data_IF_376868714386
#
_entry.id   IF_376868714386
#
_cell.length_a   1.000
_cell.length_b   1.000
_cell.length_c   1.000
_cell.angle_alpha   90.00
_cell.angle_beta   90.00
_cell.angle_gamma   90.00
#
_symmetry.space_group_name_H-M   'P 1'
#
loop_
_entity.id
_entity.type
_entity.pdbx_description
1 polymer ?
#
# COMPACT_ATOMS: atom_id res chain seq x y z
N UNK A 1 -0.91 24.69 -38.45
CA UNK A 1 -0.41 23.92 -37.51
C UNK A 1 0.06 22.47 -37.84
N UNK A 2 0.71 22.33 -37.22
CA UNK A 2 1.60 21.21 -37.43
C UNK A 2 1.89 20.08 -35.82
N UNK A 3 1.96 19.14 -36.16
CA UNK A 3 2.64 18.00 -34.94
C UNK A 3 3.35 16.91 -35.84
N UNK A 4 4.71 16.68 -34.84
CA UNK A 4 5.34 16.47 -34.97
C UNK A 4 5.86 15.42 -34.12
N UNK A 5 6.54 14.27 -34.33
CA UNK A 5 6.81 13.48 -33.28
C UNK A 5 8.58 12.69 -33.48
N UNK A 6 8.63 12.68 -32.30
CA UNK A 6 10.22 11.95 -32.35
C UNK A 6 10.06 11.12 -31.46
N UNK A 7 10.78 10.25 -31.71
CA UNK A 7 11.21 9.25 -30.85
C UNK A 7 11.89 8.65 -30.24
N UNK A 8 11.80 8.92 -28.64
CA UNK A 8 12.99 9.23 -27.92
C UNK A 8 13.82 7.73 -27.30
N UNK A 9 13.32 6.34 -27.25
CA UNK A 9 12.72 5.32 -27.09
C UNK A 9 12.37 4.24 -27.98
N UNK A 10 12.13 3.01 -27.67
CA UNK A 10 11.21 2.13 -28.24
C UNK A 10 9.62 2.52 -27.34
N UNK A 11 9.81 3.40 -26.65
CA UNK A 11 8.11 3.27 -25.86
C UNK A 11 7.69 5.07 -25.35
N UNK A 12 8.97 5.94 -25.46
CA UNK A 12 8.70 7.27 -25.44
C UNK A 12 8.88 7.80 -26.43
N UNK A 13 7.79 9.14 -26.17
CA UNK A 13 8.20 9.51 -27.69
C UNK A 13 7.95 11.22 -27.04
N UNK A 14 8.62 12.06 -27.93
CA UNK A 14 8.43 13.90 -28.25
C UNK A 14 7.31 14.13 -28.90
N UNK A 15 6.35 14.37 -28.62
CA UNK A 15 5.36 15.08 -29.50
C UNK A 15 5.37 16.80 -29.35
N UNK A 16 5.75 17.27 -30.46
CA UNK A 16 5.95 18.86 -31.06
C UNK A 16 4.92 19.02 -31.49
N UNK A 17 4.37 19.87 -31.01
CA UNK A 17 2.81 20.80 -31.79
C UNK A 17 3.44 22.30 -31.47
N UNK A 18 3.16 23.11 -33.24
CA UNK A 18 3.90 23.74 -33.87
C UNK A 18 2.82 24.88 -34.76
N UNK A 19 1.87 25.73 -34.07
CA UNK A 19 1.45 27.04 -34.93
C UNK A 19 1.68 28.16 -34.77
N UNK A 20 1.60 28.83 -35.85
CA UNK A 20 1.87 30.17 -35.77
C UNK A 20 0.76 31.21 -35.84
N UNK A 21 1.05 32.36 -35.80
CA UNK A 21 -0.35 33.48 -35.20
C UNK A 21 -1.57 33.58 -35.89
N UNK A 22 -1.18 32.99 -37.78
CA UNK A 22 -2.25 33.01 -38.03
C UNK A 22 -3.56 31.83 -37.92
N UNK A 23 -3.04 30.59 -37.25
CA UNK A 23 -3.45 29.42 -37.30
C UNK A 23 -3.89 29.93 -35.84
N UNK A 24 -3.82 30.63 -34.96
CA UNK A 24 -4.19 31.36 -33.85
C UNK A 24 -5.24 32.18 -33.50
N UNK A 25 -5.20 33.22 -34.81
CA UNK A 25 -5.60 34.11 -34.76
C UNK A 25 -7.75 34.41 -35.21
N UNK A 26 -8.30 33.21 -35.45
CA UNK A 26 -9.77 33.43 -34.82
C UNK A 26 -9.77 33.22 -33.34
N UNK A 27 -9.22 31.97 -33.17
CA UNK A 27 -8.86 32.68 -31.56
C UNK A 27 -8.93 33.09 -30.63
N UNK A 28 -7.74 34.04 -30.59
CA UNK A 28 -7.89 35.11 -30.13
C UNK A 28 -8.51 37.03 -30.50
N UNK A 29 -8.82 36.06 -31.93
CA UNK A 29 -10.47 37.41 -32.06
C UNK A 29 -11.67 37.26 -31.21
N UNK A 30 -11.95 35.55 -31.29
CA UNK A 30 -13.22 35.53 -30.16
C UNK A 30 -13.06 35.64 -28.92
N UNK A 31 -11.52 35.88 -28.10
CA UNK A 31 -10.98 35.76 -26.81
C UNK A 31 -11.40 37.46 -26.79
N UNK A 32 -10.92 38.04 -27.20
CA UNK A 32 -10.61 39.71 -27.27
C UNK A 32 -12.12 40.11 -27.21
N UNK A 33 -13.59 39.28 -28.12
CA UNK A 33 -14.63 40.16 -27.98
C UNK A 33 -15.27 39.58 -26.74
N UNK A 34 -14.83 38.19 -26.40
CA UNK A 34 -15.66 38.02 -24.78
C UNK A 34 -14.87 38.42 -23.88
N UNK A 35 -13.79 38.99 -23.76
CA UNK A 35 -13.29 39.45 -22.52
C UNK A 35 -13.48 41.34 -23.21
N UNK A 36 -13.77 41.74 -24.18
CA UNK A 36 -14.42 42.52 -24.46
C UNK A 36 -15.66 43.25 -23.44
N UNK A 37 -16.96 42.43 -23.82
CA UNK A 37 -17.88 42.26 -23.50
C UNK A 37 -18.09 42.12 -21.72
N UNK A 38 -16.80 41.67 -21.11
CA UNK A 38 -16.59 41.11 -19.72
C UNK A 38 -16.09 42.14 -18.79
N UNK A 39 -15.12 43.02 -19.44
CA UNK A 39 -14.23 44.45 -19.10
C UNK A 39 -15.00 45.41 -17.99
N UNK A 40 -14.98 45.68 -17.11
CA UNK A 40 -14.81 46.99 -16.38
C UNK A 40 -13.68 47.95 -16.45
N UNK A 41 -13.79 48.98 -16.98
CA UNK A 41 -12.49 49.96 -17.18
C UNK A 41 -12.45 51.05 -16.61
N UNK A 42 -12.36 51.57 -16.02
CA UNK A 42 -12.29 53.42 -15.41
C UNK A 42 -12.19 54.39 -16.89
N UNK A 43 -13.47 55.12 -17.06
CA UNK A 43 -13.31 55.85 -18.13
C UNK A 43 -14.29 55.24 -19.01
N UNK A 44 -14.58 53.91 -19.02
CA UNK A 44 -15.55 53.28 -20.28
C UNK A 44 -16.75 52.68 -19.26
N UNK A 45 -17.51 52.79 -20.31
CA UNK A 45 -18.98 51.86 -19.92
C UNK A 45 -18.45 50.16 -20.68
N UNK A 46 -19.09 48.92 -19.52
CA UNK A 46 -18.73 48.01 -19.86
C UNK A 46 -19.39 47.43 -21.53
N UNK A 47 -18.52 46.46 -21.97
CA UNK A 47 -18.70 46.22 -23.51
C UNK A 47 -18.25 47.56 -24.37
N UNK A 48 -18.46 48.54 -24.09
CA UNK A 48 -17.53 49.85 -24.90
C UNK A 48 -16.09 50.63 -24.88
N UNK A 49 -15.17 49.52 -24.14
CA UNK A 49 -13.98 49.33 -24.47
C UNK A 49 -13.55 49.24 -25.87
N UNK A 50 -12.66 49.92 -26.06
CA UNK A 50 -11.72 50.06 -27.69
C UNK A 50 -10.79 48.66 -27.77
N UNK A 51 -11.35 47.86 -28.62
CA UNK A 51 -10.00 46.31 -28.88
C UNK A 51 -8.68 46.64 -28.77
N UNK A 52 -8.04 48.20 -29.52
CA UNK A 52 -6.99 48.47 -29.55
C UNK A 52 -6.49 48.85 -27.59
N UNK A 53 -7.00 49.19 -26.82
CA UNK A 53 -6.55 49.44 -25.46
C UNK A 53 -6.85 48.17 -25.07
N UNK A 54 -7.58 47.28 -24.93
CA UNK A 54 -7.94 45.60 -24.94
C UNK A 54 -6.36 44.89 -24.97
N UNK A 55 -5.85 45.00 -26.42
CA UNK A 55 -5.12 44.47 -26.71
C UNK A 55 -3.45 44.95 -26.04
N UNK A 56 -3.47 46.37 -25.97
CA UNK A 56 -2.28 46.83 -25.52
C UNK A 56 -2.20 46.90 -24.25
N UNK A 57 -3.19 46.04 -22.83
CA UNK A 57 -3.41 46.34 -21.49
C UNK A 57 -3.19 44.54 -21.04
N UNK A 58 -3.96 44.29 -22.37
CA UNK A 58 -4.17 42.79 -21.59
C UNK A 58 -3.90 41.68 -22.44
N UNK A 59 -3.82 42.28 -23.86
CA UNK A 59 -3.54 41.22 -25.31
C UNK A 59 -2.15 40.21 -24.59
N UNK A 60 -1.50 40.02 -23.86
CA UNK A 60 -0.51 39.06 -23.31
C UNK A 60 -1.15 37.92 -22.62
N UNK A 61 -1.79 38.38 -21.63
CA UNK A 61 -2.32 37.37 -20.70
C UNK A 61 -3.22 37.19 -21.45
N UNK A 62 -4.18 37.22 -22.36
CA UNK A 62 -5.98 37.05 -23.13
C UNK A 62 -5.25 35.88 -24.09
N UNK A 63 -3.94 36.18 -25.16
CA UNK A 63 -3.65 35.41 -25.80
C UNK A 63 -2.79 34.37 -25.11
N UNK A 64 -1.54 34.27 -24.08
CA UNK A 64 -1.05 33.19 -23.11
C UNK A 64 -1.96 32.17 -22.86
N UNK A 65 -3.26 32.98 -22.47
CA UNK A 65 -4.28 31.60 -21.96
C UNK A 65 -5.31 31.00 -22.68
N UNK A 66 -5.37 31.77 -24.12
CA UNK A 66 -5.75 31.07 -26.12
C UNK A 66 -4.61 30.24 -25.99
N UNK A 67 -3.55 30.50 -26.00
CA UNK A 67 -2.36 29.65 -26.77
C UNK A 67 -2.28 28.19 -25.72
N UNK A 68 -2.82 28.22 -24.50
CA UNK A 68 -2.85 27.11 -23.45
C UNK A 68 -3.98 26.58 -23.95
N UNK A 69 -5.03 26.78 -23.81
CA UNK A 69 -6.27 26.09 -24.23
C UNK A 69 -5.96 25.59 -25.21
N UNK A 70 -5.66 26.14 -26.73
CA UNK A 70 -5.22 25.68 -27.82
C UNK A 70 -4.27 24.46 -27.87
N UNK A 71 -3.20 24.60 -27.19
CA UNK A 71 -2.33 23.45 -27.09
C UNK A 71 -2.98 22.43 -26.40
N UNK A 72 -4.28 22.33 -25.49
CA UNK A 72 -4.90 21.44 -24.76
C UNK A 72 -5.68 20.78 -25.57
N UNK A 73 -6.50 21.46 -26.78
CA UNK A 73 -7.53 21.44 -27.54
C UNK A 73 -6.81 20.33 -28.51
N UNK A 74 -5.62 20.61 -28.92
CA UNK A 74 -5.16 19.83 -29.94
C UNK A 74 -4.23 18.79 -29.44
N UNK A 75 -3.64 18.80 -28.21
CA UNK A 75 -3.31 17.53 -27.44
C UNK A 75 -4.41 16.47 -27.51
N UNK A 76 -5.81 16.90 -26.87
CA UNK A 76 -7.13 16.09 -26.65
C UNK A 76 -7.60 15.70 -27.82
N UNK A 77 -7.55 16.60 -29.30
CA UNK A 77 -8.29 15.87 -30.39
C UNK A 77 -7.83 15.31 -31.22
N UNK A 78 -6.26 15.60 -31.08
CA UNK A 78 -5.40 14.89 -32.12
C UNK A 78 -4.30 13.81 -31.83
N UNK A 79 -3.67 14.36 -30.48
CA UNK A 79 -2.68 13.72 -30.48
C UNK A 79 -3.19 12.21 -29.37
N UNK A 80 -4.12 12.58 -28.36
CA UNK A 80 -4.78 11.48 -28.06
C UNK A 80 -5.30 10.40 -28.49
N UNK A 81 -5.97 10.54 -29.38
CA UNK A 81 -6.41 9.49 -30.41
C UNK A 81 -5.81 9.25 -31.21
N UNK A 82 -4.38 9.51 -31.80
CA UNK A 82 -3.90 8.91 -32.41
C UNK A 82 -2.61 7.75 -32.40
N UNK A 83 -1.60 8.38 -30.81
CA UNK A 83 -1.35 7.44 -30.12
C UNK A 83 -1.58 7.08 -29.35
N UNK A 84 -2.55 7.00 -28.41
CA UNK A 84 -3.07 6.90 -27.41
C UNK A 84 -2.14 6.39 -25.95
N UNK A 85 -1.56 7.65 -25.30
CA UNK A 85 -0.83 7.36 -24.66
C UNK A 85 -0.85 6.96 -23.37
N UNK A 86 -0.07 6.09 -22.75
CA UNK A 86 0.44 5.32 -21.21
C UNK A 86 0.78 6.47 -20.34
N UNK A 87 0.52 6.13 -19.30
CA UNK A 87 1.29 7.20 -18.28
C UNK A 87 0.64 8.22 -18.64
N UNK A 88 0.97 9.39 -17.42
CA UNK A 88 0.88 10.64 -17.35
C UNK A 88 1.78 11.52 -18.17
N UNK A 89 0.88 12.19 -19.15
CA UNK A 89 1.61 12.84 -20.14
C UNK A 89 2.62 13.94 -19.23
N UNK A 90 3.51 14.32 -19.63
CA UNK A 90 4.78 15.49 -19.32
C UNK A 90 4.82 16.45 -20.23
N UNK A 91 4.15 17.88 -19.86
CA UNK A 91 4.67 19.01 -20.74
C UNK A 91 6.33 19.75 -20.54
N UNK A 92 7.04 19.67 -21.47
CA UNK A 92 8.43 19.71 -21.31
C UNK A 92 8.88 21.18 -21.83
N UNK A 93 8.11 21.58 -22.52
CA UNK A 93 8.34 23.33 -23.15
C UNK A 93 6.86 23.78 -23.47
N UNK A 94 6.60 25.09 -23.29
CA UNK A 94 5.71 25.70 -24.39
C UNK A 94 6.36 27.22 -24.53
N UNK A 95 6.50 27.72 -25.40
CA UNK A 95 6.66 28.69 -26.25
C UNK A 95 6.05 29.46 -27.26
N UNK A 96 6.01 30.60 -27.12
CA UNK A 96 5.34 31.64 -27.76
C UNK A 96 6.32 33.03 -28.40
N UNK A 97 7.21 32.59 -29.03
CA UNK A 97 7.96 34.21 -29.54
C UNK A 97 7.80 33.85 -31.23
N UNK A 98 7.90 35.08 -31.38
CA UNK A 98 8.02 35.75 -32.58
C UNK A 98 6.65 35.40 -33.75
N UNK A 99 5.74 35.34 -33.31
CA UNK A 99 4.56 34.83 -33.48
C UNK A 99 4.42 33.53 -34.00
N UNK A 100 5.48 32.68 -33.38
CA UNK A 100 5.34 30.92 -33.42
C UNK A 100 5.40 30.21 -31.81
N UNK A 101 4.04 29.19 -32.03
CA UNK A 101 4.07 28.03 -31.35
C UNK A 101 4.66 27.46 -31.08
N UNK A 102 5.77 26.51 -30.12
CA UNK A 102 6.07 25.39 -30.26
C UNK A 102 5.57 24.74 -28.62
N UNK A 103 5.12 23.57 -28.43
CA UNK A 103 4.90 22.63 -27.36
C UNK A 103 5.35 21.54 -27.40
N UNK A 104 5.88 20.98 -26.13
CA UNK A 104 6.63 20.12 -26.49
C UNK A 104 6.15 18.81 -25.22
N UNK A 105 5.73 17.61 -25.70
CA UNK A 105 5.11 16.81 -24.62
C UNK A 105 5.78 15.48 -24.75
N UNK A 106 6.59 14.87 -23.62
CA UNK A 106 7.10 13.57 -23.64
C UNK A 106 5.53 12.73 -23.16
N UNK A 107 5.64 11.54 -23.61
CA UNK A 107 4.61 10.57 -24.29
C UNK A 107 5.15 9.54 -24.09
N UNK A 108 4.50 8.58 -23.37
CA UNK A 108 4.41 6.77 -23.29
C UNK A 108 3.81 6.17 -24.21
N UNK A 109 4.41 5.40 -24.97
CA UNK A 109 3.43 4.38 -25.82
C UNK A 109 3.38 2.87 -24.98
N UNK A 110 2.07 2.21 -25.68
CA UNK A 110 2.08 0.26 -24.86
C UNK A 110 3.18 -0.31 -25.72
N UNK A 111 4.30 -0.91 -24.88
CA UNK A 111 5.14 -1.68 -25.05
C UNK A 111 4.52 -2.67 -25.94
N UNK A 112 5.68 -3.58 -27.43
CA UNK A 112 4.98 -4.02 -28.25
C UNK A 112 6.14 -5.55 -27.59
N UNK A 113 4.81 -6.58 -27.08
CA UNK A 113 5.81 -7.71 -27.08
C UNK A 113 4.49 -9.31 -26.64
N UNK A 114 5.23 -10.07 -27.14
CA UNK A 114 4.16 -11.30 -27.10
C UNK A 114 4.08 -11.99 -25.87
N UNK A 115 3.02 -12.76 -25.62
CA UNK A 115 2.86 -13.67 -23.55
C UNK A 115 3.40 -15.02 -24.45
N UNK A 116 4.64 -14.87 -24.21
CA UNK A 116 5.77 -16.33 -24.17
C UNK A 116 4.18 -17.82 -24.41
N UNK A 117 5.35 -18.91 -23.63
CA UNK A 117 4.38 -20.41 -23.31
C UNK A 117 4.10 -20.47 -22.39
N UNK A 118 3.30 -20.63 -21.61
CA UNK A 118 2.61 -20.07 -20.40
C UNK A 118 2.96 -21.57 -19.81
N UNK A 119 2.99 -22.61 -19.95
CA UNK A 119 3.59 -23.82 -19.83
C UNK A 119 4.80 -24.21 -19.43
N UNK A 120 5.86 -23.09 -20.15
CA UNK A 120 7.11 -22.80 -19.42
C UNK A 120 8.10 -22.05 -18.12
N UNK A 121 6.87 -21.10 -17.80
CA UNK A 121 6.45 -21.08 -16.29
C UNK A 121 6.54 -21.71 -15.66
N UNK A 122 7.69 -21.59 -14.28
CA UNK A 122 7.33 -22.74 -13.21
C UNK A 122 7.28 -21.87 -11.61
N UNK A 123 6.35 -22.10 -11.01
CA UNK A 123 6.53 -21.57 -9.76
C UNK A 123 5.88 -22.57 -8.76
N UNK A 124 6.85 -22.07 -7.44
CA UNK A 124 6.46 -23.06 -6.07
C UNK A 124 5.11 -22.24 -5.31
N UNK A 125 4.09 -23.38 -5.32
CA UNK A 125 2.92 -22.93 -4.47
C UNK A 125 3.03 -23.80 -3.14
N UNK A 126 3.18 -22.90 -1.82
CA UNK A 126 3.36 -23.75 -0.43
C UNK A 126 1.49 -23.77 -0.33
N UNK A 127 1.77 -25.35 0.38
CA UNK A 127 0.93 -26.33 0.82
C UNK A 127 0.70 -26.52 2.25
N UNK A 128 -0.10 -26.21 3.29
CA UNK A 128 0.32 -26.50 4.51
C UNK A 128 -1.34 -27.17 4.97
N UNK A 129 -1.26 -28.59 5.44
CA UNK A 129 -2.36 -29.13 6.41
C UNK A 129 -2.02 -28.99 7.57
N UNK A 130 -3.28 -27.57 8.59
CA UNK A 130 -3.19 -27.62 9.71
C UNK A 130 -3.29 -29.01 10.66
N UNK A 131 -2.22 -28.91 11.49
CA UNK A 131 -1.95 -30.28 12.32
C UNK A 131 -2.76 -30.14 13.57
N UNK A 132 -3.00 -30.92 14.30
CA UNK A 132 -3.34 -30.70 15.94
C UNK A 132 -2.44 -30.88 16.53
N UNK A 133 -1.70 -30.24 16.50
CA UNK A 133 -0.19 -29.28 17.29
C UNK A 133 -0.66 -28.51 17.41
N UNK A 134 -1.10 -27.55 15.88
CA UNK A 134 -1.25 -25.72 16.04
C UNK A 134 -2.43 -25.94 16.58
N UNK A 135 -3.51 -26.64 16.40
CA UNK A 135 -4.72 -26.49 16.98
C UNK A 135 -4.69 -25.98 18.14
N UNK A 136 -3.50 -27.36 18.62
CA UNK A 136 -3.30 -27.39 20.53
C UNK A 136 -2.82 -26.02 21.02
N UNK A 137 -0.96 -25.69 20.17
CA UNK A 137 -0.69 -24.28 20.77
C UNK A 137 -1.90 -22.80 20.52
N UNK A 138 -2.40 -22.73 19.40
CA UNK A 138 -3.34 -21.84 19.22
C UNK A 138 -4.64 -21.45 20.74
N UNK A 139 -5.08 -22.66 20.95
CA UNK A 139 -6.12 -23.30 21.80
C UNK A 139 -5.49 -23.12 23.40
N UNK A 140 -4.38 -23.39 23.18
CA UNK A 140 -3.49 -23.33 24.51
C UNK A 140 -3.47 -21.90 24.59
N UNK A 141 -2.82 -20.61 23.44
CA UNK A 141 -2.49 -19.22 23.53
C UNK A 141 -3.88 -18.54 24.05
N UNK A 142 -5.23 -19.38 23.63
CA UNK A 142 -6.66 -18.53 24.07
C UNK A 142 -6.72 -18.66 24.84
N UNK A 143 -6.42 -20.06 25.89
CA UNK A 143 -7.03 -20.17 27.14
C UNK A 143 -6.30 -19.68 28.27
N UNK A 144 -4.78 -19.49 27.92
CA UNK A 144 -3.55 -18.16 28.71
C UNK A 144 -4.49 -16.61 28.46
N UNK A 145 -4.41 -16.59 26.98
CA UNK A 145 -5.23 -15.00 27.34
C UNK A 145 -6.63 -14.44 27.92
N UNK A 146 -7.52 -15.74 27.93
CA UNK A 146 -8.80 -15.69 28.38
C UNK A 146 -8.58 -16.32 30.37
N UNK A 147 -7.13 -16.69 30.71
CA UNK A 147 -6.78 -16.69 32.15
C UNK A 147 -7.18 -15.72 33.11
N UNK A 148 -6.94 -16.18 34.37
CA UNK A 148 -7.43 -15.16 35.21
C UNK A 148 -5.65 -15.25 35.64
N UNK A 149 -5.37 -14.03 36.50
CA UNK A 149 -4.29 -14.46 37.18
C UNK A 149 -4.76 -14.11 38.51
N UNK A 150 -3.67 -14.96 39.40
CA UNK A 150 -3.69 -15.72 40.65
C UNK A 150 -2.53 -15.24 41.24
N UNK A 151 -3.09 -14.67 42.72
CA UNK A 151 -1.90 -13.94 43.11
C UNK A 151 -1.28 -15.10 44.09
N UNK A 152 0.08 -15.69 44.12
CA UNK A 152 1.11 -16.63 44.56
C UNK A 152 1.98 -16.20 45.18
N UNK A 153 2.27 -17.14 46.05
CA UNK A 153 3.10 -16.76 47.14
C UNK A 153 4.74 -17.93 46.80
N UNK A 154 5.36 -17.36 45.41
CA UNK A 154 6.19 -18.31 44.85
C UNK A 154 7.46 -17.18 44.51
N UNK A 155 8.35 -17.90 43.65
CA UNK A 155 9.35 -17.29 42.78
C UNK A 155 8.97 -16.65 41.81
N UNK A 156 9.02 -15.41 41.42
CA UNK A 156 8.83 -14.67 40.22
C UNK A 156 9.92 -15.45 38.69
N UNK A 157 8.76 -15.93 37.90
CA UNK A 157 9.66 -16.68 36.79
C UNK A 157 8.80 -15.43 35.63
N UNK A 158 8.99 -16.40 34.48
CA UNK A 158 9.22 -15.19 32.78
C UNK A 158 7.47 -15.04 32.85
N UNK A 159 6.91 -16.05 33.22
CA UNK A 159 5.24 -15.72 32.91
C UNK A 159 4.36 -14.83 34.26
N UNK A 160 5.17 -14.31 35.05
CA UNK A 160 4.82 -13.76 36.10
C UNK A 160 4.40 -11.91 35.66
N UNK A 161 3.30 -11.46 36.51
CA UNK A 161 2.79 -10.05 36.49
C UNK A 161 3.06 -9.56 38.23
N UNK A 162 3.95 -8.89 37.67
CA UNK A 162 4.35 -8.47 39.29
C UNK A 162 3.93 -7.05 39.46
N UNK A 163 3.22 -6.69 40.30
CA UNK A 163 3.09 -5.40 40.96
C UNK A 163 3.91 -5.20 42.23
N UNK A 164 4.37 -3.56 41.97
CA UNK A 164 5.91 -3.29 41.83
C UNK A 164 5.58 -1.68 42.66
N UNK A 165 6.15 -1.22 43.57
CA UNK A 165 6.01 0.08 43.52
C UNK A 165 7.85 0.75 43.73
N UNK A 166 7.92 1.94 42.31
CA UNK A 166 8.76 2.21 42.33
C UNK A 166 9.34 3.51 42.74
N UNK A 167 10.47 3.46 42.79
CA UNK A 167 11.74 4.80 43.68
C UNK A 167 12.48 5.05 42.86
N UNK A 168 12.44 6.49 42.24
CA UNK A 168 13.83 6.48 41.14
C UNK A 168 14.82 6.90 42.23
N UNK A 169 15.73 6.43 41.54
CA UNK A 169 17.24 6.65 42.11
C UNK A 169 18.21 7.81 41.46
N UNK A 170 19.12 8.44 41.74
CA UNK A 170 20.24 9.05 41.50
C UNK A 170 21.01 8.86 41.10
N UNK A 171 22.04 8.99 40.28
CA UNK A 171 23.32 8.68 39.91
C UNK A 171 24.01 8.37 41.05
N UNK A 172 23.75 8.45 42.37
CA UNK A 172 24.59 8.34 43.65
C UNK A 172 23.77 7.06 44.44
N UNK A 173 22.82 6.70 43.53
CA UNK A 173 21.58 5.56 43.99
C UNK A 173 20.77 5.95 45.19
N UNK A 174 20.86 7.09 45.87
CA UNK A 174 20.05 7.59 46.81
C UNK A 174 18.63 8.06 46.24
N UNK A 175 17.37 7.57 47.15
CA UNK A 175 16.02 7.93 46.37
C UNK A 175 16.00 9.42 45.98
N UNK A 176 15.67 10.08 45.21
CA UNK A 176 14.66 11.29 44.22
C UNK A 176 13.52 11.85 45.07
N UNK A 177 13.60 12.71 45.74
CA UNK A 177 12.78 12.93 46.46
C UNK A 177 11.13 13.36 46.10
N UNK A 178 10.02 13.09 46.07
CA UNK A 178 8.96 12.91 45.10
C UNK A 178 8.70 12.06 44.10
N UNK A 179 9.76 11.31 43.71
CA UNK A 179 9.26 10.58 42.64
C UNK A 179 9.95 8.95 43.23
N UNK A 180 8.22 8.96 43.44
CA UNK A 180 7.94 7.50 43.93
C UNK A 180 6.31 7.17 43.01
N UNK A 181 6.43 6.20 42.14
CA UNK A 181 4.99 5.35 41.96
C UNK A 181 5.07 4.17 42.69
N UNK A 182 3.84 4.24 43.23
CA UNK A 182 3.12 2.88 43.80
C UNK A 182 1.92 2.12 43.10
N UNK A 183 1.93 0.95 42.80
CA UNK A 183 1.17 -0.25 42.53
C UNK A 183 1.53 -0.19 40.97
N UNK A 184 2.98 0.15 40.33
CA UNK A 184 2.79 -0.44 39.06
C UNK A 184 2.77 -2.14 38.68
N UNK A 185 2.34 -2.12 37.44
CA UNK A 185 1.81 -3.58 36.57
C UNK A 185 3.38 -3.68 36.07
N UNK A 186 3.68 -4.82 35.94
CA UNK A 186 4.83 -5.28 34.93
C UNK A 186 4.12 -6.71 35.10
N UNK A 187 4.19 -6.77 33.55
CA UNK A 187 3.87 -8.60 32.78
C UNK A 187 5.07 -8.60 32.32
N UNK A 188 5.95 -9.52 32.85
CA UNK A 188 7.15 -10.05 32.35
C UNK A 188 7.07 -11.07 31.17
N UNK A 189 5.88 -11.27 30.57
CA UNK A 189 5.99 -11.51 29.60
C UNK A 189 5.58 -10.46 28.08
N UNK A 190 5.77 -9.36 28.64
CA UNK A 190 5.84 -7.98 27.22
C UNK A 190 7.32 -7.90 26.72
N UNK A 191 7.75 -7.66 25.59
CA UNK A 191 8.84 -7.16 25.16
C UNK A 191 9.72 -5.74 25.98
N UNK A 192 8.34 -4.80 26.31
CA UNK A 192 8.74 -3.82 26.69
C UNK A 192 8.98 -3.80 28.30
N UNK A 193 8.93 -4.64 29.00
CA UNK A 193 9.43 -4.96 30.16
C UNK A 193 10.99 -6.53 30.52
N UNK A 194 11.69 -6.25 29.24
CA UNK A 194 12.10 -7.23 28.89
C UNK A 194 13.75 -7.03 29.99
N UNK A 195 14.26 -5.98 29.93
CA UNK A 195 14.94 -5.37 31.08
C UNK A 195 14.94 -5.15 32.17
N UNK A 196 13.11 -5.03 33.13
CA UNK A 196 12.94 -5.93 34.27
C UNK A 196 13.53 -7.36 34.77
N UNK A 197 13.33 -8.03 33.70
CA UNK A 197 13.26 -10.05 33.60
C UNK A 197 14.19 -10.36 34.46
N UNK A 198 15.46 -10.08 33.84
CA UNK A 198 16.55 -10.60 34.57
C UNK A 198 16.61 -10.56 36.07
N UNK A 199 16.53 -8.83 36.24
CA UNK A 199 16.76 -8.69 38.08
C UNK A 199 15.30 -9.04 38.82
N UNK A 200 14.25 -9.20 38.32
CA UNK A 200 13.25 -10.07 39.26
C UNK A 200 12.87 -11.18 39.05
N UNK A 201 13.31 -12.14 38.33
CA UNK A 201 12.91 -13.62 38.04
C UNK A 201 13.98 -14.21 39.45
N UNK A 202 13.25 -14.64 40.67
CA UNK A 202 13.55 -15.77 41.59
C UNK A 202 13.24 -14.98 42.53
N UNK A 203 12.74 -13.29 42.54
CA UNK A 203 12.55 -12.65 43.65
C UNK A 203 11.01 -12.92 44.33
N UNK A 204 10.50 -12.92 45.72
CA UNK A 204 9.18 -13.16 46.04
C UNK A 204 8.13 -11.93 46.25
N UNK A 205 7.17 -11.53 46.64
CA UNK A 205 6.37 -10.59 47.50
C UNK A 205 7.21 -9.93 48.84
N UNK A 206 7.07 -8.86 48.72
CA UNK A 206 8.17 -8.31 49.72
C UNK A 206 9.60 -8.29 49.83
N UNK A 207 10.12 -8.81 48.45
CA UNK A 207 11.98 -8.58 48.06
C UNK A 207 11.92 -6.76 47.50
N UNK A 208 12.77 -6.64 47.72
CA UNK A 208 13.62 -5.69 47.39
C UNK A 208 14.47 -5.44 46.09
N UNK A 209 14.68 -5.12 45.12
CA UNK A 209 15.45 -5.34 44.05
C UNK A 209 15.64 -3.72 43.21
N UNK A 210 16.93 -3.77 43.21
CA UNK A 210 18.01 -2.46 42.49
C UNK A 210 17.56 -2.71 40.95
N UNK A 211 16.92 -2.24 39.63
CA UNK A 211 17.05 -2.40 38.43
C UNK A 211 17.83 -0.90 37.44
N UNK A 212 18.72 -1.81 36.97
CA UNK A 212 19.38 -0.54 35.92
C UNK A 212 18.91 -0.59 34.65
N UNK A 213 17.88 0.54 33.84
CA UNK A 213 17.57 0.55 32.55
C UNK A 213 18.41 1.33 31.56
N UNK A 214 18.19 0.83 30.71
CA UNK A 214 19.42 1.98 29.75
C UNK A 214 18.76 1.94 28.57
N UNK A 215 19.14 2.92 28.20
CA UNK A 215 18.83 3.28 26.40
C UNK A 215 19.40 4.04 25.91
N UNK A 216 20.49 4.22 25.51
CA UNK A 216 21.72 4.77 24.59
C UNK A 216 22.15 5.33 25.29
N UNK A 217 23.24 6.74 25.63
CA UNK A 217 23.56 7.48 26.59
C UNK A 217 23.14 7.57 28.27
N UNK A 218 22.28 7.14 28.65
CA UNK A 218 21.31 7.44 29.69
C UNK A 218 20.64 5.81 30.21
N UNK A 219 21.40 5.43 31.77
CA UNK A 219 21.12 4.83 32.51
C UNK A 219 19.80 5.46 33.31
N UNK A 220 18.90 5.04 33.57
CA UNK A 220 18.09 5.01 34.58
C UNK A 220 17.88 3.94 36.32
N UNK A 221 18.06 4.60 37.26
CA UNK A 221 17.98 3.10 38.27
C UNK A 221 17.06 3.90 39.06
N UNK A 222 16.61 2.06 39.37
CA UNK A 222 15.15 2.47 39.99
C UNK A 222 15.80 1.30 41.32
N UNK A 223 14.86 1.51 42.29
CA UNK A 223 14.31 0.56 43.29
C UNK A 223 12.94 0.64 43.70
N UNK A 224 13.17 -1.10 43.49
CA UNK A 224 11.32 -1.84 42.78
C UNK A 224 10.99 -2.76 44.63
N UNK A 225 10.07 -2.23 45.12
CA UNK A 225 9.73 -3.03 46.52
C UNK A 225 8.40 -4.08 45.65
N UNK A 226 8.55 -5.24 45.76
CA UNK A 226 7.40 -6.17 45.33
C UNK A 226 6.28 -6.33 46.28
N UNK A 227 5.50 -5.88 45.29
CA UNK A 227 3.78 -5.95 46.76
C UNK A 227 3.26 -6.97 46.26
N UNK A 228 2.99 -7.65 44.65
CA UNK A 228 2.15 -8.74 44.84
C UNK A 228 3.06 -9.40 43.37
N UNK A 229 3.03 -10.99 43.60
CA UNK A 229 2.93 -11.91 42.39
C UNK A 229 1.94 -12.59 41.43
N UNK A 230 1.48 -12.12 40.50
CA UNK A 230 0.68 -13.10 40.10
C UNK A 230 0.87 -14.27 38.58
N UNK A 231 0.70 -15.40 38.93
CA UNK A 231 0.65 -16.34 38.09
C UNK A 231 -0.58 -16.15 37.12
N UNK A 232 -0.03 -16.11 35.85
CA UNK A 232 -1.55 -16.92 34.56
C UNK A 232 -2.37 -17.90 35.26
N UNK A 233 -3.26 -18.29 35.39
CA UNK A 233 -3.95 -19.41 35.41
C UNK A 233 -4.84 -19.55 33.96
N UNK A 234 -4.56 -20.73 33.27
CA UNK A 234 -5.38 -20.82 31.58
C UNK A 234 -6.73 -20.76 32.41
N UNK A 235 -7.52 -20.46 31.43
CA UNK A 235 -9.00 -20.51 31.33
C UNK A 235 -9.09 -21.93 31.00
N UNK A 236 -10.48 -22.74 31.87
CA UNK A 236 -11.14 -24.31 31.71
C UNK A 236 -11.64 -24.24 30.72
N UNK A 237 -10.65 -25.32 29.65
CA UNK A 237 -11.78 -25.65 28.07
C UNK A 237 -12.76 -26.47 28.58
N UNK A 238 -13.86 -25.47 27.93
CA UNK A 238 -15.83 -26.25 28.81
C UNK A 238 -16.50 -26.11 27.15
N UNK A 239 -17.19 -26.48 27.17
CA UNK A 239 -18.59 -26.34 26.53
C UNK A 239 -18.67 -24.81 26.44
N UNK A 240 -19.23 -24.47 27.77
CA UNK A 240 -19.81 -22.45 27.83
C UNK A 240 -18.56 -21.72 27.52
N UNK A 241 -16.68 -22.11 27.68
CA UNK A 241 -16.05 -21.60 27.31
C UNK A 241 -15.98 -21.39 25.69
N UNK A 242 -16.72 -22.39 24.95
CA UNK A 242 -16.31 -22.13 23.64
C UNK A 242 -17.08 -21.65 23.25
N UNK A 243 -18.91 -21.51 23.58
CA UNK A 243 -19.85 -20.75 23.03
C UNK A 243 -19.57 -19.38 23.51
N UNK A 244 -18.74 -18.79 24.57
CA UNK A 244 -18.72 -17.28 25.07
C UNK A 244 -17.76 -16.78 23.82
N UNK A 245 -16.61 -17.78 23.76
CA UNK A 245 -15.41 -17.11 23.18
C UNK A 245 -16.04 -16.83 21.54
N UNK A 246 -16.91 -17.58 20.92
CA UNK A 246 -17.09 -17.70 19.34
C UNK A 246 -18.43 -17.16 19.09
N UNK A 247 -18.53 -16.59 21.10
CA UNK A 247 -20.36 -15.63 20.40
C UNK A 247 -21.56 -16.75 19.72
N UNK A 248 -21.46 -17.90 20.41
CA UNK A 248 -22.55 -19.33 19.83
C UNK A 248 -21.91 -20.11 18.51
N UNK A 249 -21.25 -19.53 17.97
CA UNK A 249 -20.64 -20.31 16.75
C UNK A 249 -20.60 -21.69 16.90
N UNK A 250 -20.01 -21.92 18.02
CA UNK A 250 -19.37 -23.58 18.61
C UNK A 250 -19.96 -23.65 19.52
N UNK A 251 -20.84 -24.51 19.55
CA UNK A 251 -21.59 -25.36 20.50
C UNK A 251 -20.84 -26.07 21.89
N UNK A 252 -20.00 -26.35 21.53
CA UNK A 252 -18.59 -27.19 22.35
C UNK A 252 -17.71 -27.40 21.69
N UNK A 253 -16.75 -27.98 22.61
CA UNK A 253 -15.39 -28.25 22.35
C UNK A 253 -14.39 -28.13 21.03
N UNK A 254 -15.22 -29.74 20.61
CA UNK A 254 -14.69 -29.84 19.48
C UNK A 254 -14.93 -29.39 18.26
N UNK A 255 -16.14 -28.46 18.45
CA UNK A 255 -16.85 -27.52 17.21
C UNK A 255 -16.17 -26.36 17.34
N UNK A 256 -15.02 -25.93 18.38
CA UNK A 256 -14.24 -24.78 18.77
C UNK A 256 -13.20 -25.05 17.87
N UNK A 257 -12.30 -26.25 18.64
CA UNK A 257 -11.20 -26.77 17.80
C UNK A 257 -11.14 -26.92 16.25
N UNK A 258 -12.92 -27.07 15.25
CA UNK A 258 -12.76 -27.30 14.27
C UNK A 258 -13.12 -26.25 14.07
N UNK A 259 -13.30 -24.90 14.60
CA UNK A 259 -13.30 -23.37 13.62
C UNK A 259 -11.74 -22.94 14.37
N UNK A 260 -11.17 -23.28 15.23
CA UNK A 260 -9.35 -22.79 14.98
C UNK A 260 -8.90 -23.37 13.88
N UNK A 261 -8.93 -24.83 13.22
CA UNK A 261 -8.33 -25.25 12.50
C UNK A 261 -8.84 -24.73 10.93
N UNK A 262 -10.31 -24.46 10.78
CA UNK A 262 -10.44 -23.83 10.01
C UNK A 262 -10.00 -21.99 9.98
N UNK A 263 -10.04 -21.63 11.01
CA UNK A 263 -9.96 -20.04 10.88
C UNK A 263 -7.85 -20.22 10.61
N UNK A 264 -7.04 -21.46 11.38
CA UNK A 264 -5.40 -21.48 10.74
C UNK A 264 -5.24 -21.67 9.00
N UNK A 265 -6.34 -22.54 8.95
CA UNK A 265 -6.19 -23.08 7.42
C UNK A 265 -6.83 -22.25 6.65
N UNK A 266 -7.37 -21.44 6.70
CA UNK A 266 -8.26 -20.11 5.45
C UNK A 266 -6.79 -18.86 5.69
N UNK A 267 -6.06 -19.04 6.88
CA UNK A 267 -5.00 -17.82 6.75
C UNK A 267 -3.36 -18.46 5.91
N UNK A 268 -3.28 -19.61 5.87
CA UNK A 268 -2.31 -20.30 5.27
C UNK A 268 -3.04 -20.46 3.69
N UNK A 269 -4.37 -20.30 3.24
CA UNK A 269 -4.27 -20.67 2.19
C UNK A 269 -4.63 -19.58 1.68
N UNK A 270 -4.76 -18.34 2.12
CA UNK A 270 -4.80 -17.01 1.84
C UNK A 270 -3.75 -16.70 1.53
N UNK A 271 -2.27 -16.82 2.74
CA UNK A 271 -0.93 -16.51 2.41
C UNK A 271 -0.26 -17.29 1.55
N UNK A 272 -0.28 -18.89 0.87
CA UNK A 272 -0.09 -19.18 -0.09
C UNK A 272 -0.47 -18.73 -1.39
N UNK A 273 -1.95 -18.17 -1.66
CA UNK A 273 -2.53 -17.47 -2.64
C UNK A 273 -1.66 -16.66 -3.28
N UNK A 274 -1.42 -15.24 -2.43
CA UNK A 274 -0.71 -14.32 -2.16
C UNK A 274 0.96 -14.22 -2.44
N UNK A 275 1.71 -15.52 -2.05
CA UNK A 275 2.19 -15.96 -2.27
C UNK A 275 2.97 -16.15 -3.93
N UNK A 276 1.69 -16.99 -3.98
CA UNK A 276 1.84 -17.69 -5.61
C UNK A 276 1.49 -16.99 -6.29
N UNK A 277 0.48 -15.64 -6.19
CA UNK A 277 0.75 -14.33 -6.92
C UNK A 277 1.78 -13.97 -7.19
N UNK A 278 2.53 -13.41 -6.28
CA UNK A 278 3.58 -12.47 -6.76
C UNK A 278 4.59 -13.70 -7.17
N UNK A 279 4.63 -14.65 -6.62
CA UNK A 279 5.77 -15.55 -7.44
C UNK A 279 5.39 -16.02 -9.15
N UNK A 280 3.98 -16.14 -9.46
CA UNK A 280 3.95 -15.58 -10.69
C UNK A 280 4.23 -14.26 -11.66
N UNK A 281 4.01 -13.46 -10.98
CA UNK A 281 4.24 -12.40 -11.45
C UNK A 281 5.93 -12.01 -11.59
N UNK A 282 6.64 -12.35 -10.77
CA UNK A 282 7.73 -12.32 -10.54
C UNK A 282 8.96 -13.35 -11.73
N UNK A 283 7.75 -14.09 -12.14
CA UNK A 283 8.53 -15.36 -13.02
C UNK A 283 7.70 -15.09 -14.53
N UNK A 284 7.09 -14.20 -14.64
CA UNK A 284 6.01 -13.40 -15.98
C UNK A 284 7.23 -12.37 -16.16
N UNK A 285 7.49 -11.33 -15.16
CA UNK A 285 8.15 -10.29 -15.49
C UNK A 285 9.75 -10.56 -16.15
N UNK A 286 10.18 -11.66 -15.34
CA UNK A 286 11.44 -11.79 -15.38
C UNK A 286 11.70 -12.51 -16.79
N UNK A 287 10.37 -13.61 -17.61
CA UNK A 287 10.71 -14.08 -18.74
C UNK A 287 10.26 -12.99 -19.83
N UNK A 288 10.17 -11.95 -19.94
CA UNK A 288 9.22 -10.81 -20.97
C UNK A 288 10.43 -9.34 -20.46
N UNK A 289 11.26 -9.41 -21.58
CA UNK A 289 12.16 -8.35 -21.97
C UNK A 289 11.75 -6.95 -22.51
N UNK A 290 11.17 -5.99 -22.02
CA UNK A 290 10.68 -5.21 -22.50
C UNK A 290 10.85 -4.16 -21.94
N UNK A 291 10.94 -2.57 -22.93
CA UNK A 291 10.95 -1.07 -21.88
C UNK A 291 9.80 -0.51 -21.41
N UNK A 292 9.74 -0.15 -20.43
CA UNK A 292 8.66 0.88 -19.44
C UNK A 292 8.47 2.42 -19.96
N UNK A 293 7.45 2.83 -20.52
CA UNK A 293 7.76 4.23 -20.69
C UNK A 293 7.93 4.80 -19.31
N UNK A 294 8.81 6.14 -19.48
CA UNK A 294 8.74 6.62 -18.30
C UNK A 294 8.47 7.34 -17.74
N UNK A 295 7.54 7.66 -18.67
CA UNK A 295 6.22 8.78 -17.45
C UNK A 295 4.93 7.94 -17.16
N UNK A 296 5.22 6.32 -17.41
CA UNK A 296 4.10 5.38 -16.79
C UNK A 296 5.18 4.55 -15.51
N UNK A 297 6.06 5.08 -15.66
CA UNK A 297 7.08 4.30 -14.43
C UNK A 297 6.74 5.25 -13.19
N UNK A 298 7.44 6.86 -13.64
CA UNK A 298 7.03 7.95 -12.71
C UNK A 298 5.63 7.85 -12.04
N UNK A 299 4.32 7.70 -12.81
CA UNK A 299 2.89 7.75 -12.18
C UNK A 299 3.20 6.27 -11.07
N UNK A 300 3.42 5.00 -11.96
CA UNK A 300 3.48 3.90 -10.69
C UNK A 300 4.38 4.22 -9.50
N UNK A 301 5.56 5.16 -9.28
CA UNK A 301 6.32 5.67 -8.20
C UNK A 301 5.30 6.95 -7.48
N UNK A 302 4.28 7.70 -8.14
CA UNK A 302 3.39 8.41 -7.57
C UNK A 302 2.57 7.91 -7.02
N UNK A 303 2.02 6.86 -7.39
CA UNK A 303 0.98 6.15 -6.40
C UNK A 303 1.41 5.67 -5.26
N UNK A 304 3.05 5.58 -5.36
CA UNK A 304 3.69 4.92 -3.86
C UNK A 304 3.40 6.18 -2.83
N UNK A 305 3.80 7.10 -3.40
CA UNK A 305 4.43 8.21 -2.66
C UNK A 305 2.67 8.53 -1.97
N UNK A 306 1.55 9.02 -2.82
CA UNK A 306 0.48 9.18 -2.61
C UNK A 306 -0.12 8.04 -1.30
N UNK A 307 0.18 6.34 -1.50
CA UNK A 307 0.11 5.24 -0.15
C UNK A 307 0.69 6.10 0.88
N UNK A 308 1.81 6.44 1.13
CA UNK A 308 2.23 7.09 2.09
C UNK A 308 1.81 8.21 2.53
N UNK A 309 1.39 8.97 2.06
CA UNK A 309 0.42 10.29 2.30
C UNK A 309 -0.90 9.42 3.05
N UNK A 310 -1.43 8.90 2.70
CA UNK A 310 -2.64 8.47 2.92
C UNK A 310 -2.39 7.54 4.26
N UNK A 311 -1.46 6.86 4.13
CA UNK A 311 -1.12 6.26 5.54
C UNK A 311 -1.04 7.53 6.72
N UNK A 312 -0.38 8.01 6.36
CA UNK A 312 0.06 9.68 7.21
C UNK A 312 -0.78 10.31 7.45
N UNK A 313 -2.36 10.38 7.02
CA UNK A 313 -3.12 10.95 7.15
C UNK A 313 -3.78 12.05 6.47
N UNK A 314 -3.08 12.28 4.82
CA UNK A 314 -3.62 12.83 4.33
C UNK A 314 -2.47 13.56 3.44
N UNK A 315 -1.50 13.55 4.07
CA UNK A 315 0.13 14.78 3.86
C UNK A 315 1.07 13.57 4.03
N UNK A 316 2.22 14.24 3.42
CA UNK A 316 3.47 13.58 3.52
C UNK A 316 4.20 13.81 4.69
N UNK A 317 5.05 12.96 5.63
CA UNK A 317 5.71 13.20 6.80
C UNK A 317 7.10 14.57 6.74
N UNK A 318 6.71 15.38 7.39
CA UNK A 318 7.58 16.52 7.08
C UNK A 318 9.54 16.26 7.24
N UNK A 319 9.86 15.07 7.55
CA UNK A 319 11.16 14.56 6.66
C UNK A 319 10.79 13.41 5.81
N UNK A 320 10.00 13.55 5.13
CA UNK A 320 9.91 12.50 3.64
C UNK A 320 10.99 13.53 2.83
N UNK A 321 11.59 12.30 2.40
CA UNK A 321 12.14 12.84 1.21
C UNK A 321 11.86 11.98 -0.04
N UNK A 322 10.95 12.49 -0.89
CA UNK A 322 10.59 12.06 -2.07
C UNK A 322 11.28 11.59 -3.13
N UNK A 323 12.48 12.00 -3.45
CA UNK A 323 12.80 11.37 -4.53
C UNK A 323 14.20 10.71 -4.13
N UNK A 324 14.49 10.45 -2.74
CA UNK A 324 15.38 9.28 -2.21
C UNK A 324 14.52 8.43 -1.92
N UNK A 325 12.98 8.27 -1.82
CA UNK A 325 12.19 7.48 -1.44
C UNK A 325 11.74 6.71 -3.06
N UNK A 326 11.68 7.14 -3.96
CA UNK A 326 11.52 6.85 -5.55
C UNK A 326 12.92 6.14 -6.31
N UNK A 327 13.42 6.75 -5.58
CA UNK A 327 14.87 5.48 -6.02
C UNK A 327 15.02 4.67 -5.48
N UNK A 328 14.71 4.11 -3.90
CA UNK A 328 14.77 3.03 -3.20
C UNK A 328 13.19 2.14 -3.43
N UNK A 329 12.43 2.80 -4.03
CA UNK A 329 11.30 1.85 -5.04
C UNK A 329 11.50 1.31 -6.21
N UNK A 330 12.37 1.88 -6.87
CA UNK A 330 12.50 1.90 -8.40
C UNK A 330 12.15 0.53 -8.65
N UNK A 331 13.13 -0.43 -8.64
CA UNK A 331 12.66 -2.01 -9.11
C UNK A 331 11.62 -2.33 -8.93
N UNK A 332 10.91 -2.21 -7.50
CA UNK A 332 9.54 -2.79 -7.33
C UNK A 332 8.42 -1.98 -8.28
N UNK A 333 8.66 -0.63 -8.22
CA UNK A 333 7.88 0.29 -9.75
C UNK A 333 8.22 -0.11 -10.83
N UNK A 334 9.31 -0.81 -11.27
CA UNK A 334 9.24 -1.02 -12.66
C UNK A 334 8.67 -2.47 -12.50
N UNK A 335 9.13 -3.04 -11.60
CA UNK A 335 8.32 -4.64 -11.76
C UNK A 335 6.86 -4.74 -11.59
N UNK A 336 5.83 -3.74 -11.05
CA UNK A 336 4.58 -3.09 -11.00
C UNK A 336 3.89 -2.52 -12.83
N UNK A 337 4.72 -1.82 -13.00
CA UNK A 337 4.66 -1.18 -14.27
C UNK A 337 4.72 -2.50 -15.49
N UNK A 338 5.92 -3.31 -15.23
CA UNK A 338 5.95 -4.66 -16.18
C UNK A 338 4.66 -5.13 -16.10
N UNK A 339 4.52 -5.66 -14.77
CA UNK A 339 3.25 -6.40 -14.52
C UNK A 339 1.66 -5.91 -15.31
N UNK A 340 1.43 -4.53 -14.90
CA UNK A 340 0.63 -4.19 -15.74
C UNK A 340 0.40 -4.01 -17.17
N UNK A 341 1.30 -3.84 -17.80
CA UNK A 341 0.96 -4.42 -19.40
C UNK A 341 1.06 -6.23 -19.79
N UNK A 342 2.11 -6.70 -18.92
CA UNK A 342 1.73 -8.36 -19.23
C UNK A 342 0.09 -8.77 -18.87
N UNK A 343 -0.05 -8.15 -17.56
CA UNK A 343 -1.86 -8.37 -17.30
C UNK A 343 -2.77 -7.94 -18.61
N UNK A 344 -2.93 -6.58 -18.63
CA UNK A 344 -3.59 -6.32 -19.72
C UNK A 344 -3.17 -7.37 -21.30
N UNK A 345 -2.44 -8.07 -21.84
CA UNK A 345 -1.71 -8.91 -22.76
C UNK A 345 -2.65 -10.15 -21.98
N UNK A 346 -2.15 -10.49 -20.91
CA UNK A 346 -2.99 -12.10 -20.48
C UNK A 346 -5.05 -11.54 -20.41
N UNK A 347 -5.57 -10.52 -20.04
CA UNK A 347 -6.74 -10.37 -20.38
C UNK A 347 -7.37 -10.68 -21.68
N UNK A 348 -6.19 -10.23 -22.69
CA UNK A 348 -6.85 -10.17 -24.07
C UNK A 348 -6.62 -11.59 -24.73
N UNK A 349 -5.22 -12.15 -24.09
CA UNK A 349 -5.04 -13.57 -24.57
C UNK A 349 -6.54 -14.53 -23.68
N UNK A 350 -7.20 -14.08 -23.01
CA UNK A 350 -7.61 -15.10 -22.23
C UNK A 350 -9.26 -14.22 -22.30
N UNK A 351 -9.94 -14.06 -23.74
CA UNK A 351 -10.83 -13.49 -24.26
C UNK A 351 -12.36 -14.25 -23.69
N UNK A 352 -12.25 -15.12 -22.75
CA UNK A 352 -13.47 -15.57 -22.54
C UNK A 352 -13.73 -15.02 -20.80
N UNK A 353 -12.86 -13.94 -19.94
CA UNK A 353 -12.91 -13.39 -18.88
C UNK A 353 -14.15 -12.28 -18.79
N UNK A 354 -14.96 -13.35 -18.13
CA UNK A 354 -16.25 -11.91 -17.97
C UNK A 354 -16.45 -11.89 -16.60
N UNK A 355 -17.15 -10.89 -16.11
CA UNK A 355 -17.48 -10.62 -14.69
C UNK A 355 -18.79 -10.30 -14.66
N UNK A 356 -19.38 -11.44 -13.80
CA UNK A 356 -20.51 -11.55 -14.08
C UNK A 356 -20.79 -11.23 -12.19
N UNK A 357 -22.74 -10.48 -12.13
CA UNK A 357 -22.91 -10.09 -10.72
C UNK A 357 -22.88 -10.90 -9.57
N UNK A 358 -22.44 -12.14 -9.81
CA UNK A 358 -21.68 -12.89 -8.94
C UNK A 358 -20.61 -12.80 -8.24
N UNK A 359 -19.46 -12.63 -9.09
CA UNK A 359 -17.86 -12.37 -8.92
C UNK A 359 -17.99 -11.23 -7.66
N UNK A 360 -18.98 -10.17 -8.36
CA UNK A 360 -19.04 -8.81 -7.86
C UNK A 360 -19.52 -9.41 -6.26
N UNK A 361 -20.91 -10.14 -6.13
CA UNK A 361 -21.26 -10.23 -4.42
C UNK A 361 -20.50 -10.65 -3.95
N UNK A 362 -19.90 -11.81 -4.52
CA UNK A 362 -18.51 -12.72 -3.99
C UNK A 362 -17.52 -11.83 -3.21
N UNK A 363 -16.87 -10.71 -4.61
CA UNK A 363 -15.93 -9.80 -3.65
C UNK A 363 -16.47 -9.07 -2.25
N UNK A 364 -17.76 -8.32 -2.87
CA UNK A 364 -18.55 -7.76 -1.48
C UNK A 364 -18.43 -7.91 -0.52
N UNK A 365 -19.00 -9.57 -0.37
CA UNK A 365 -19.14 -10.36 0.73
C UNK A 365 -17.60 -10.82 1.56
N UNK A 366 -16.83 -10.96 0.68
CA UNK A 366 -15.26 -11.08 1.16
C UNK A 366 -14.57 -9.83 2.08
N UNK A 367 -14.66 -9.19 1.31
CA UNK A 367 -14.80 -7.44 1.57
C UNK A 367 -15.47 -6.77 3.06
N UNK A 368 -16.78 -7.03 3.02
CA UNK A 368 -17.96 -6.58 3.99
C UNK A 368 -17.08 -8.01 5.23
N UNK A 369 -16.91 -9.24 5.37
CA UNK A 369 -16.54 -9.70 6.11
C UNK A 369 -14.95 -9.20 6.98
N UNK A 370 -13.93 -8.62 6.15
CA UNK A 370 -13.11 -8.09 6.34
C UNK A 370 -12.76 -7.08 6.99
N UNK A 371 -13.68 -6.17 6.69
CA UNK A 371 -14.10 -5.01 7.40
C UNK A 371 -15.47 -5.01 8.75
N UNK A 372 -16.04 -5.78 8.93
CA UNK A 372 -16.68 -6.28 9.90
C UNK A 372 -17.94 -5.47 9.47
N UNK A 373 -18.15 -5.26 8.23
CA UNK A 373 -19.59 -4.84 7.96
C UNK A 373 -20.65 -5.22 6.87
N UNK A 374 -22.22 -4.68 7.02
CA UNK A 374 -22.97 -5.74 6.04
C UNK A 374 -22.56 -5.35 4.73
N UNK A 375 -22.42 -6.70 3.72
CA UNK A 375 -22.94 -6.44 2.05
C UNK A 375 -23.52 -5.45 1.55
N UNK A 376 -24.77 -5.01 2.52
CA UNK A 376 -25.43 -3.91 1.89
C UNK A 376 -24.50 -2.35 1.90
N UNK A 377 -24.20 -2.39 3.49
CA UNK A 377 -23.33 -1.36 3.16
C UNK A 377 -21.58 -1.36 2.25
N UNK A 378 -21.64 -1.82 2.04
CA UNK A 378 -19.89 -2.08 1.63
C UNK A 378 -20.57 -2.13 -0.09
N UNK A 379 -21.66 -2.21 -0.34
CA UNK A 379 -22.64 -2.17 -1.82
C UNK A 379 -22.61 -0.73 -2.45
N UNK A 380 -23.30 -0.04 -0.96
CA UNK A 380 -23.89 1.15 -0.94
C UNK A 380 -22.23 2.37 -0.90
N UNK A 381 -21.22 1.78 -0.57
CA UNK A 381 -20.29 2.41 -0.32
C UNK A 381 -19.11 2.73 -1.76
N UNK A 382 -19.38 1.65 -2.62
CA UNK A 382 -18.98 1.09 -3.86
C UNK A 382 -20.04 2.26 -4.99
N UNK A 383 -21.31 1.92 -4.70
CA UNK A 383 -22.00 2.62 -5.61
C UNK A 383 -22.28 4.08 -5.72
N UNK A 384 -21.51 4.67 -4.77
CA UNK A 384 -21.55 5.96 -4.66
C UNK A 384 -19.63 6.72 -4.97
N UNK A 385 -19.07 5.64 -5.86
CA UNK A 385 -17.89 6.27 -6.32
C UNK A 385 -17.50 5.46 -7.43
N UNK A 386 -18.06 5.98 -8.81
CA UNK A 386 -18.02 5.32 -10.06
C UNK A 386 -15.75 4.98 -10.44
N UNK A 387 -15.40 5.23 -9.60
CA UNK A 387 -14.01 5.04 -10.11
C UNK A 387 -13.77 3.76 -8.75
N UNK A 388 -14.32 3.62 -7.28
CA UNK A 388 -13.87 2.35 -6.61
C UNK A 388 -14.53 1.48 -7.40
N UNK A 389 -15.60 1.49 -8.29
CA UNK A 389 -16.12 0.40 -8.82
C UNK A 389 -15.98 -0.22 -9.64
N UNK A 390 -15.09 0.68 -10.61
CA UNK A 390 -13.83 0.29 -11.65
C UNK A 390 -12.73 -0.35 -11.24
N UNK A 391 -12.03 0.38 -10.12
CA UNK A 391 -11.08 -0.67 -9.41
C UNK A 391 -11.48 -2.11 -8.68
N UNK A 392 -12.29 -2.47 -8.39
CA UNK A 392 -13.23 -3.49 -8.12
C UNK A 392 -13.32 -4.08 -9.32
N UNK A 393 -13.70 -3.91 -10.25
CA UNK A 393 -13.65 -4.38 -11.20
C UNK A 393 -12.30 -5.06 -11.82
N UNK A 394 -11.47 -4.55 -11.77
CA UNK A 394 -10.36 -4.93 -12.05
C UNK A 394 -9.33 -5.73 -11.43
N UNK A 395 -9.32 -5.55 -10.24
CA UNK A 395 -9.33 -6.72 -9.02
C UNK A 395 -9.85 -7.93 -9.34
N UNK A 396 -11.46 -8.04 -9.83
CA UNK A 396 -12.01 -9.44 -10.07
C UNK A 396 -11.43 -9.71 -11.27
N UNK A 397 -11.05 -8.66 -12.31
CA UNK A 397 -11.15 -9.24 -13.17
C UNK A 397 -9.18 -10.08 -13.22
N UNK A 398 -8.51 -9.34 -12.59
CA UNK A 398 -7.09 -9.83 -11.83
C UNK A 398 -7.07 -11.22 -11.15
N UNK A 399 -8.17 -11.49 -10.79
CA UNK A 399 -8.48 -12.68 -9.93
C UNK A 399 -8.57 -14.09 -10.72
N UNK A 400 -9.28 -13.45 -11.54
CA UNK A 400 -9.77 -14.53 -12.87
C UNK A 400 -8.48 -14.52 -13.45
N UNK A 401 -8.26 -14.06 -14.15
CA UNK A 401 -6.27 -13.66 -15.11
C UNK A 401 -5.62 -15.15 -14.06
N UNK A 402 -5.64 -14.53 -12.75
CA UNK A 402 -4.55 -15.94 -11.95
C UNK A 402 -5.19 -17.33 -11.69
N UNK A 403 -6.95 -17.20 -11.69
CA UNK A 403 -7.40 -18.36 -11.61
C UNK A 403 -7.19 -18.96 -13.05
N UNK A 404 -6.93 -18.60 -14.05
CA UNK A 404 -6.47 -18.68 -15.22
C UNK A 404 -5.51 -19.56 -15.62
N UNK A 405 -4.53 -19.03 -15.28
CA UNK A 405 -3.02 -18.94 -15.19
C UNK A 405 -2.61 -20.09 -14.22
N UNK A 406 -3.22 -19.87 -12.79
CA UNK A 406 -3.08 -21.35 -12.35
C UNK A 406 -3.46 -22.96 -12.82
N UNK A 407 -3.79 -23.20 -13.88
CA UNK A 407 -4.47 -24.06 -15.16
C UNK A 407 -3.17 -23.86 -16.33
N UNK A 408 -2.58 -23.24 -16.66
CA UNK A 408 -1.81 -22.95 -17.52
C UNK A 408 -0.31 -22.81 -17.51
N UNK A 409 0.52 -22.87 -16.20
CA UNK A 409 1.76 -22.77 -15.39
C UNK A 409 1.85 -23.95 -14.44
N UNK A 410 3.57 -24.63 -14.77
CA UNK A 410 3.72 -25.85 -14.02
C UNK A 410 3.59 -25.37 -12.38
N UNK A 411 2.86 -25.50 -11.66
CA UNK A 411 2.94 -25.17 -9.90
C UNK A 411 3.69 -26.82 -9.26
N UNK A 412 4.44 -26.49 -8.67
CA UNK A 412 5.56 -26.79 -7.58
C UNK A 412 4.79 -26.97 -6.13
N UNK A 413 3.94 -27.89 -5.80
CA UNK A 413 3.39 -27.95 -4.48
C UNK A 413 4.86 -28.46 -3.75
N UNK A 414 5.23 -27.53 -2.80
CA UNK A 414 5.73 -27.33 -1.83
C UNK A 414 5.32 -26.78 -0.22
N UNK A 415 5.95 -27.68 0.90
CA UNK A 415 5.33 -27.38 2.48
C UNK A 415 6.51 -26.12 3.12
N UNK A 416 5.55 -26.05 4.05
CA UNK A 416 6.54 -24.79 4.74
C UNK A 416 8.04 -24.80 4.47
N UNK A 417 8.25 -25.74 5.13
CA UNK A 417 9.90 -25.88 5.13
C UNK A 417 10.67 -25.53 4.16
N UNK A 418 10.29 -26.04 2.91
CA UNK A 418 10.64 -25.91 1.87
C UNK A 418 10.84 -24.68 1.00
N UNK A 419 9.34 -24.27 1.20
CA UNK A 419 8.76 -22.76 0.65
C UNK A 419 9.75 -21.71 1.54
N UNK A 420 9.97 -21.86 2.90
CA UNK A 420 11.10 -20.88 3.82
C UNK A 420 12.55 -20.45 3.37
N UNK A 421 13.15 -22.01 2.83
CA UNK A 421 14.58 -22.13 2.66
C UNK A 421 14.69 -21.66 1.17
N UNK A 422 13.91 -22.21 0.15
CA UNK A 422 13.69 -21.32 -1.19
C UNK A 422 13.74 -19.78 -1.02
N UNK A 423 12.49 -18.71 -0.06
CA UNK A 423 12.44 -17.63 -0.18
C UNK A 423 13.47 -17.05 1.00
N UNK A 424 14.07 -17.45 1.43
CA UNK A 424 15.40 -16.86 2.45
C UNK A 424 16.32 -17.04 1.15
N UNK A 425 17.01 -18.12 0.57
CA UNK A 425 17.44 -17.91 -0.35
C UNK A 425 17.39 -16.84 -1.89
N UNK A 426 16.41 -16.73 -2.17
CA UNK A 426 15.56 -15.44 -3.21
C UNK A 426 16.05 -14.38 -2.29
N UNK A 427 15.92 -14.07 -1.19
CA UNK A 427 16.06 -12.61 -0.88
C UNK A 427 17.64 -12.66 -0.44
N UNK A 428 18.78 -13.13 -0.07
CA UNK A 428 19.78 -13.27 -0.36
C UNK A 428 20.39 -13.32 -1.96
N UNK A 429 19.84 -13.51 -2.73
CA UNK A 429 20.27 -13.42 -4.31
C UNK A 429 20.12 -11.99 -4.27
N UNK A 430 18.75 -11.61 -4.34
CA UNK A 430 18.62 -10.09 -4.38
C UNK A 430 19.57 -9.08 -3.71
N UNK A 431 19.52 -9.19 -2.30
CA UNK A 431 20.63 -8.30 -1.51
C UNK A 431 22.21 -8.40 -2.35
N UNK A 432 22.48 -9.76 -2.68
CA UNK A 432 23.96 -9.54 -3.70
C UNK A 432 23.78 -8.99 -4.66
N UNK A 433 22.75 -8.79 -5.55
CA UNK A 433 22.82 -8.42 -6.78
C UNK A 433 22.65 -6.86 -6.26
N UNK A 434 21.59 -6.47 -5.08
CA UNK A 434 21.88 -5.00 -5.37
C UNK A 434 22.88 -4.57 -4.70
N UNK A 435 24.13 -5.32 -4.20
CA UNK A 435 25.41 -4.78 -3.46
C UNK A 435 25.98 -4.48 -4.32
N UNK A 436 26.29 -5.06 -5.70
CA UNK A 436 27.19 -4.72 -6.76
C UNK A 436 27.23 -3.62 -8.07
#
# INVERSE_FOLDING_TARGET
>A
MDISVQDLTSVDKEIIISANREDLKPKFDEAYKKYKSQIQMPGFRQGKVPLNIIKKRFGDEIEQEEINKYVQEVFENEVIPEYEPVGETQMLDLSWENDELEAKFKIGSAPEFEIGDLSEIEVDRLVHDVTDEEVGEELDRILENQGNWEVVDEEITEDCKVTVDVIHLDDDGEPVEGEKDEGQEIDLRKDEFKEFKDDLIGHKTGDEVDVEVGHDDHSHNFHLIIKKVEKPHKAKLTDEFAKKQTNGEAKNVDEFKSLIKSRIQNYYDQSADDLFKNDVIDSLVEAHDFEVPEVFLEQVKNQYVQRVAQQSGGDLPADFDEEEYKENIKDRALRDAKWTFINNELQEKFDDIEIKPEDVDEYLQAEAARYGVTIDQMRNMFAQNPQQLESLRNSIREDKVFDKLKGEVKINEIDKDEYQDKYDEKVKSKEKAAAK
#
